data_IF_360233443507
#
_entry.id   IF_360233443507
#
_cell.length_a   1.000
_cell.length_b   1.000
_cell.length_c   1.000
_cell.angle_alpha   90.00
_cell.angle_beta   90.00
_cell.angle_gamma   90.00
#
_symmetry.space_group_name_H-M   'P 1'
#
loop_
_entity.id
_entity.type
_entity.pdbx_description
1 polymer ?
#
# COMPACT_ATOMS: atom_id res chain seq x y z
N UNK A 1 -17.82 -18.66 -25.92
CA UNK A 1 -18.42 -17.63 -25.27
C UNK A 1 -18.17 -18.29 -24.00
N UNK A 2 -17.18 -17.40 -23.01
CA UNK A 2 -17.66 -17.95 -21.70
C UNK A 2 -18.07 -16.56 -20.90
N UNK A 3 -19.04 -15.75 -20.56
CA UNK A 3 -19.93 -15.07 -19.97
C UNK A 3 -19.04 -15.32 -18.57
N UNK A 4 -18.01 -14.34 -18.14
CA UNK A 4 -17.61 -14.45 -16.78
C UNK A 4 -18.35 -13.27 -15.99
N UNK A 5 -19.15 -14.30 -15.58
CA UNK A 5 -20.17 -12.94 -14.07
C UNK A 5 -19.03 -12.26 -13.15
N UNK A 6 -19.56 -11.09 -13.16
CA UNK A 6 -18.49 -10.42 -12.36
C UNK A 6 -19.63 -10.86 -10.83
N UNK A 7 -17.85 -11.12 -10.25
CA UNK A 7 -18.33 -11.00 -9.00
C UNK A 7 -17.07 -10.10 -7.71
N UNK A 8 -18.78 -9.55 -7.65
CA UNK A 8 -19.03 -8.17 -6.47
C UNK A 8 -18.92 -8.97 -4.89
N UNK A 9 -17.71 -9.08 -5.03
CA UNK A 9 -16.90 -9.18 -3.28
C UNK A 9 -17.79 -8.09 -2.20
N UNK A 10 -19.04 -8.66 -1.84
CA UNK A 10 -19.60 -7.80 -0.47
C UNK A 10 -18.70 -7.55 0.51
N UNK A 11 -18.82 -6.32 1.31
CA UNK A 11 -18.29 -5.55 2.24
C UNK A 11 -18.03 -6.82 3.43
N UNK A 12 -16.52 -6.67 4.22
CA UNK A 12 -16.48 -7.15 5.03
C UNK A 12 -17.82 -7.17 6.14
N UNK A 13 -17.96 -8.75 6.89
CA UNK A 13 -18.99 -9.11 7.82
C UNK A 13 -18.48 -8.05 9.33
N UNK A 14 -19.55 -7.02 9.56
CA UNK A 14 -19.53 -6.25 10.53
C UNK A 14 -18.57 -6.86 11.88
N UNK A 15 -19.15 -8.04 12.17
CA UNK A 15 -19.08 -8.38 13.55
C UNK A 15 -17.41 -8.91 13.64
N UNK A 16 -16.41 -8.84 12.48
CA UNK A 16 -14.95 -9.24 12.86
C UNK A 16 -14.64 -8.37 13.29
N UNK A 17 -14.70 -6.82 13.56
CA UNK A 17 -13.82 -5.68 13.65
C UNK A 17 -14.58 -5.20 15.33
N UNK A 18 -15.76 -5.88 15.52
CA UNK A 18 -16.31 -5.48 17.10
C UNK A 18 -15.58 -6.87 18.27
N UNK A 19 -15.25 -7.96 17.24
CA UNK A 19 -15.00 -8.98 18.63
C UNK A 19 -13.39 -8.43 18.48
N UNK A 20 -12.41 -8.12 17.53
CA UNK A 20 -11.07 -7.90 18.28
C UNK A 20 -10.97 -6.24 18.99
N UNK A 21 -12.10 -5.69 18.97
CA UNK A 21 -11.95 -4.28 19.97
C UNK A 21 -12.40 -4.63 21.26
N UNK A 22 -12.73 -6.34 21.59
CA UNK A 22 -13.21 -6.67 23.09
C UNK A 22 -12.05 -7.39 23.80
N UNK A 23 -11.08 -7.31 22.94
CA UNK A 23 -9.66 -7.59 23.50
C UNK A 23 -9.68 -9.09 24.38
N UNK A 24 -10.73 -9.85 23.82
CA UNK A 24 -10.97 -11.39 24.19
C UNK A 24 -11.11 -12.64 22.85
N UNK A 25 -10.33 -11.47 22.00
CA UNK A 25 -9.93 -12.36 20.85
C UNK A 25 -8.35 -11.71 20.41
N UNK A 26 -7.00 -12.91 20.61
CA UNK A 26 -6.10 -12.76 20.34
C UNK A 26 -5.93 -13.18 19.03
N UNK A 27 -5.45 -12.10 17.75
CA UNK A 27 -5.34 -12.28 16.87
C UNK A 27 -4.02 -13.05 16.45
N UNK A 28 -3.66 -14.83 16.18
CA UNK A 28 -2.65 -15.38 15.53
C UNK A 28 -1.82 -14.25 14.79
N UNK A 29 -0.67 -14.22 14.91
CA UNK A 29 0.29 -13.30 13.87
C UNK A 29 0.07 -13.94 12.66
N UNK A 30 -0.34 -15.17 12.46
CA UNK A 30 -0.57 -16.08 10.75
C UNK A 30 -1.77 -15.55 10.27
N UNK A 31 -2.53 -14.52 10.91
CA UNK A 31 -3.50 -13.85 10.12
C UNK A 31 -3.46 -12.73 9.55
N UNK A 32 -2.23 -11.92 9.83
CA UNK A 32 -1.69 -11.19 9.26
C UNK A 32 -0.64 -11.22 8.18
N UNK A 33 -0.11 -12.57 7.72
CA UNK A 33 0.61 -12.89 6.96
C UNK A 33 -0.19 -13.11 6.20
N UNK A 34 -1.69 -14.04 5.90
CA UNK A 34 -2.58 -14.39 5.00
C UNK A 34 -3.21 -13.22 4.53
N UNK A 35 -3.36 -12.13 5.34
CA UNK A 35 -3.86 -11.01 5.02
C UNK A 35 -2.91 -10.31 4.09
N UNK A 36 -1.75 -10.63 3.89
CA UNK A 36 -0.78 -9.75 3.03
C UNK A 36 -1.17 -10.68 2.08
N UNK A 37 -1.15 -12.16 1.87
CA UNK A 37 -1.11 -12.80 0.80
C UNK A 37 -2.26 -12.55 0.08
N UNK A 38 -3.61 -12.44 0.64
CA UNK A 38 -4.71 -12.16 0.00
C UNK A 38 -4.46 -11.09 -0.70
N UNK A 39 -4.07 -9.79 -0.36
CA UNK A 39 -3.88 -8.80 -0.56
C UNK A 39 -2.91 -8.66 -1.75
N UNK A 40 -1.88 -9.37 -1.76
CA UNK A 40 -0.87 -9.59 -2.48
C UNK A 40 -1.58 -10.14 -3.92
N UNK A 41 -2.79 -10.92 -3.94
CA UNK A 41 -3.08 -11.88 -4.94
C UNK A 41 -4.35 -10.91 -5.67
N UNK A 42 -5.18 -10.20 -4.77
CA UNK A 42 -6.06 -9.02 -5.19
C UNK A 42 -5.73 -7.75 -5.35
N UNK A 43 -5.03 -7.31 -5.13
CA UNK A 43 -4.62 -6.20 -5.36
C UNK A 43 -2.55 -5.75 -5.05
N UNK A 44 -2.27 -6.45 -6.13
CA UNK A 44 -0.75 -6.23 -6.10
C UNK A 44 -0.17 -4.86 -6.06
N UNK A 45 -0.73 -3.91 -6.40
CA UNK A 45 -0.11 -2.70 -5.69
C UNK A 45 -0.40 -2.27 -4.72
N UNK A 46 -1.67 -2.05 -3.84
CA UNK A 46 -1.67 -2.27 -2.49
C UNK A 46 -0.43 -3.17 -1.84
N UNK A 47 -0.27 -4.42 -2.26
CA UNK A 47 1.05 -5.13 -1.38
C UNK A 47 1.87 -4.08 -1.43
N UNK A 48 2.00 -3.93 -2.37
CA UNK A 48 3.91 -3.49 -3.06
C UNK A 48 3.71 -1.95 -2.35
N UNK A 49 2.82 -1.57 -1.85
CA UNK A 49 2.93 -0.29 -1.80
C UNK A 49 2.84 0.00 -0.28
N UNK A 50 2.24 -0.74 0.36
CA UNK A 50 2.45 -1.03 2.22
C UNK A 50 3.53 -1.84 2.31
N UNK A 51 4.66 -2.78 1.15
CA UNK A 51 5.76 -2.78 1.69
C UNK A 51 6.95 -1.89 1.57
N UNK A 52 6.49 -0.64 0.72
CA UNK A 52 7.80 0.38 0.36
C UNK A 52 7.28 1.61 1.02
N UNK A 53 5.76 1.92 2.07
CA UNK A 53 5.69 3.11 2.61
C UNK A 53 4.96 2.97 4.09
N UNK A 54 5.23 3.98 4.84
CA UNK A 54 3.98 3.62 5.82
C UNK A 54 3.16 4.78 6.12
N UNK A 55 2.14 4.70 6.69
CA UNK A 55 1.42 5.94 6.94
C UNK A 55 1.79 6.46 7.54
N UNK A 56 1.89 8.06 8.31
CA UNK A 56 3.08 8.84 9.12
C UNK A 56 2.16 10.36 8.89
N UNK A 57 1.87 10.77 9.53
CA UNK A 57 1.18 11.98 9.77
C UNK A 57 2.30 13.26 9.63
N UNK A 58 3.48 13.12 9.86
CA UNK A 58 4.24 13.93 10.07
C UNK A 58 5.60 13.59 8.92
N UNK A 59 5.41 12.32 8.15
CA UNK A 59 6.01 11.75 7.33
C UNK A 59 5.73 12.83 6.08
N UNK A 60 6.89 12.48 5.03
CA UNK A 60 7.31 13.63 4.03
C UNK A 60 8.16 12.64 2.97
N UNK A 61 7.76 12.51 1.90
CA UNK A 61 8.62 12.01 0.77
C UNK A 61 8.24 12.45 -0.40
N UNK A 62 9.80 12.71 -1.15
CA UNK A 62 9.51 13.61 -2.38
C UNK A 62 8.61 12.50 -3.81
N UNK A 63 8.20 12.56 -4.43
CA UNK A 63 7.28 12.32 -5.14
C UNK A 63 8.06 11.40 -6.22
N UNK A 64 8.51 11.84 -6.81
CA UNK A 64 10.12 10.91 -7.82
C UNK A 64 10.53 9.97 -6.68
N UNK A 65 11.33 9.99 -5.45
CA UNK A 65 11.94 9.15 -4.30
C UNK A 65 10.90 7.99 -4.47
N UNK A 66 9.71 8.43 -4.04
CA UNK A 66 8.71 7.33 -3.60
C UNK A 66 8.47 6.24 -4.86
N UNK A 67 7.78 6.77 -6.04
CA UNK A 67 7.98 6.48 -7.66
C UNK A 67 9.06 5.52 -8.08
N UNK A 68 10.28 5.64 -7.62
CA UNK A 68 11.34 5.11 -8.05
C UNK A 68 11.76 3.98 -6.99
N UNK A 69 11.44 4.37 -5.86
CA UNK A 69 10.94 3.37 -4.85
C UNK A 69 10.27 2.34 -4.68
N UNK A 70 9.41 2.01 -5.19
CA UNK A 70 8.08 1.72 -5.90
C UNK A 70 8.29 0.86 -6.83
N UNK A 71 9.10 1.32 -8.28
CA UNK A 71 9.61 0.84 -9.15
C UNK A 71 10.51 -0.43 -9.06
N UNK A 72 11.44 0.07 -8.22
CA UNK A 72 12.71 -0.73 -7.57
C UNK A 72 12.23 -1.99 -7.10
N UNK A 73 11.32 -1.79 -6.20
CA UNK A 73 10.95 -2.76 -5.08
C UNK A 73 9.99 -3.56 -6.23
N UNK A 74 8.79 -3.52 -6.89
CA UNK A 74 8.35 -3.94 -8.05
C UNK A 74 9.13 -4.82 -9.19
N UNK A 75 10.37 -4.66 -9.78
CA UNK A 75 11.33 -5.28 -10.11
C UNK A 75 12.15 -6.33 -8.96
N UNK A 76 12.43 -5.84 -8.35
CA UNK A 76 12.99 -6.97 -6.76
C UNK A 76 11.77 -8.25 -6.45
N UNK A 77 10.97 -8.20 -6.41
CA UNK A 77 9.68 -8.97 -6.05
C UNK A 77 8.93 -9.63 -7.36
N UNK A 78 9.36 -9.37 -8.65
CA UNK A 78 8.97 -10.04 -9.85
C UNK A 78 7.41 -9.45 -10.80
N UNK A 79 7.37 -8.33 -9.91
CA UNK A 79 6.50 -7.63 -10.60
C UNK A 79 6.45 -6.46 -11.63
N UNK A 80 7.15 -6.66 -12.60
CA UNK A 80 7.50 -6.17 -13.49
C UNK A 80 6.56 -5.25 -14.28
N UNK A 81 5.11 -6.28 -14.57
CA UNK A 81 4.23 -5.56 -15.78
C UNK A 81 3.55 -4.34 -14.37
N UNK A 82 3.22 -4.57 -13.38
CA UNK A 82 2.96 -3.28 -12.59
C UNK A 82 3.39 -2.61 -12.58
N UNK A 83 5.06 -2.45 -12.55
CA UNK A 83 5.75 -1.54 -12.64
C UNK A 83 5.68 -0.52 -14.17
N UNK A 84 5.61 -1.31 -15.09
CA UNK A 84 5.36 -0.66 -16.56
C UNK A 84 3.99 0.19 -16.28
N UNK A 85 2.69 -0.69 -15.91
CA UNK A 85 1.42 -0.21 -15.79
C UNK A 85 1.08 1.04 -14.87
N UNK A 86 1.91 1.12 -14.17
CA UNK A 86 1.70 2.21 -13.09
C UNK A 86 2.78 3.46 -13.64
N UNK A 87 2.39 4.69 -14.15
CA UNK A 87 3.12 5.78 -14.40
C UNK A 87 3.18 7.06 -12.75
N UNK A 88 4.10 7.55 -13.00
CA UNK A 88 4.05 8.33 -11.91
C UNK A 88 3.18 9.38 -11.62
N UNK A 89 2.57 9.75 -12.93
CA UNK A 89 0.90 10.63 -12.86
C UNK A 89 -0.03 9.90 -12.33
N UNK A 90 -0.19 8.80 -12.71
CA UNK A 90 -0.99 7.89 -11.66
C UNK A 90 -0.76 6.83 -10.65
N UNK A 91 0.42 6.69 -10.28
CA UNK A 91 1.09 6.64 -8.70
C UNK A 91 0.43 7.25 -7.74
N UNK A 92 0.33 8.35 -7.78
CA UNK A 92 -0.59 9.29 -6.84
C UNK A 92 -2.25 8.95 -6.34
N UNK A 93 -2.41 8.59 -7.47
CA UNK A 93 -4.11 8.77 -8.05
C UNK A 93 -4.50 6.81 -6.94
N UNK A 94 -3.99 6.21 -7.34
CA UNK A 94 -3.68 4.67 -6.59
C UNK A 94 -3.16 4.88 -5.48
N UNK A 95 -2.50 5.49 -4.94
CA UNK A 95 -1.72 5.20 -3.54
C UNK A 95 -2.70 5.71 -2.84
N UNK A 96 -3.52 6.68 -2.82
CA UNK A 96 -4.68 7.30 -2.08
C UNK A 96 -5.72 6.35 -2.01
N UNK A 97 -5.69 5.21 -3.29
CA UNK A 97 -7.00 4.42 -2.81
C UNK A 97 -6.42 3.19 -1.72
N UNK A 98 -5.50 3.08 -1.59
CA UNK A 98 -4.89 2.00 -0.73
C UNK A 98 -5.04 2.38 0.77
N UNK A 99 -5.41 1.64 1.69
CA UNK A 99 -6.06 1.47 3.03
C UNK A 99 -4.93 2.47 3.80
N UNK A 100 -5.23 3.03 4.63
CA UNK A 100 -3.83 3.90 5.07
C UNK A 100 -3.17 5.05 4.77
N UNK A 101 -3.56 5.18 3.15
CA UNK A 101 -2.77 6.41 2.41
C UNK A 101 -4.17 7.57 2.13
N UNK A 102 -5.16 7.59 2.07
CA UNK A 102 -6.29 8.32 1.92
C UNK A 102 -5.73 9.89 2.86
N UNK A 103 -5.11 9.82 3.59
CA UNK A 103 -4.33 11.02 3.98
C UNK A 103 -3.50 11.74 3.07
N UNK A 104 -2.97 10.89 1.73
CA UNK A 104 -1.41 11.49 1.61
C UNK A 104 -2.02 12.49 0.54
N UNK A 105 -1.12 14.16 0.99
CA UNK A 105 -1.63 14.82 -0.07
C UNK A 105 0.11 15.61 -0.43
N UNK A 106 -0.21 16.49 -1.44
CA UNK A 106 1.13 17.00 -2.26
C UNK A 106 1.46 18.12 -1.27
N UNK A 107 2.38 18.36 -0.77
CA UNK A 107 2.91 19.50 -0.10
C UNK A 107 3.14 20.83 -0.38
N UNK A 108 3.15 22.05 -0.08
CA UNK A 108 3.81 22.98 -0.64
C UNK A 108 5.22 23.05 -1.55
N UNK A 109 5.17 23.33 -2.67
CA UNK A 109 6.84 23.68 -2.99
C UNK A 109 7.04 25.21 -3.31
N UNK A 110 8.25 25.38 -2.97
CA UNK A 110 8.93 26.46 -3.85
C UNK A 110 9.22 25.87 -5.11
N UNK A 111 9.46 27.54 -6.51
CA UNK A 111 9.32 27.08 -7.20
C UNK A 111 10.82 26.29 -7.54
N UNK A 112 10.96 25.79 -8.25
CA UNK A 112 11.92 24.87 -9.17
C UNK A 112 12.29 23.86 -8.10
N UNK A 113 11.64 23.56 -7.19
CA UNK A 113 12.50 22.33 -6.15
C UNK A 113 10.90 20.99 -6.13
N UNK A 114 11.18 19.96 -6.05
CA UNK A 114 10.59 18.68 -6.53
C UNK A 114 9.61 18.70 -5.71
N UNK A 115 7.97 17.98 -5.88
CA UNK A 115 7.29 18.13 -5.18
C UNK A 115 6.65 16.80 -4.31
N UNK A 116 6.82 16.99 -2.81
CA UNK A 116 6.46 16.34 -1.75
C UNK A 116 5.26 15.96 -1.77
N UNK A 117 4.89 14.90 -1.08
CA UNK A 117 4.15 14.34 -0.64
C UNK A 117 4.38 14.22 1.02
N UNK A 118 2.74 14.75 1.52
CA UNK A 118 2.65 14.69 3.30
C UNK A 118 2.13 13.58 3.65
N UNK A 119 1.65 12.90 5.04
CA UNK A 119 1.48 11.71 4.93
C UNK A 119 1.49 10.57 5.01
N UNK A 120 3.13 10.41 4.68
CA UNK A 120 3.44 9.14 4.60
C UNK A 120 5.23 9.14 4.63
N UNK A 121 5.71 7.89 4.95
CA UNK A 121 7.30 8.08 4.82
C UNK A 121 7.31 6.89 4.00
N UNK A 122 9.06 6.77 4.00
CA UNK A 122 9.41 5.68 3.52
C UNK A 122 9.72 4.46 4.59
N UNK A 123 9.38 3.03 4.42
CA UNK A 123 10.08 2.07 5.29
C UNK A 123 11.39 1.74 5.07
N UNK A 124 11.96 1.96 6.49
CA UNK A 124 13.38 1.67 6.43
C UNK A 124 14.10 0.16 6.07
N UNK A 125 15.01 0.12 5.87
CA UNK A 125 15.56 -1.66 5.49
C UNK A 125 14.94 -2.86 6.69
N UNK A 126 15.43 -2.31 8.00
CA UNK A 126 14.84 -3.06 8.94
C UNK A 126 13.27 -3.14 9.12
N UNK A 127 12.48 -2.79 8.95
CA UNK A 127 10.77 -2.23 8.84
C UNK A 127 10.30 -3.33 7.75
N UNK A 128 11.37 -3.24 6.59
CA UNK A 128 10.98 -3.84 5.64
C UNK A 128 11.40 -5.94 5.85
N UNK A 129 12.38 -5.99 6.42
CA UNK A 129 12.95 -6.80 6.65
C UNK A 129 11.71 -7.94 7.70
N UNK A 130 11.61 -7.01 9.40
CA UNK A 130 10.35 -7.88 10.20
C UNK A 130 9.12 -7.51 9.33
N UNK A 131 8.59 -7.37 8.46
CA UNK A 131 7.53 -7.45 7.83
C UNK A 131 7.37 -8.87 6.37
N UNK A 132 8.61 -9.82 6.39
CA UNK A 132 8.48 -10.93 5.76
C UNK A 132 9.07 -12.01 7.24
N UNK A 133 8.87 -12.01 8.52
CA UNK A 133 9.21 -13.05 9.40
C UNK A 133 7.69 -13.15 9.70
#
# INVERSE_FOLDING_TARGET
MVEVAAHTHRARAPGYGDLCKRAHFIQPSSVCVLEREVIAVSDPFAAMALDCFLPDPEGTVAKMKAYTMFQSRCAQRGHIALAKLTSERNFGKKLVGVAGFEGVITGPRAHGQPRTWLGMRLRTAQERKAGDD
#
